data_IF_156400937541
#
_entry.id   IF_156400937541
#
_cell.length_a   1.000
_cell.length_b   1.000
_cell.length_c   1.000
_cell.angle_alpha   90.00
_cell.angle_beta   90.00
_cell.angle_gamma   90.00
#
_symmetry.space_group_name_H-M   'P 1'
#
loop_
_entity.id
_entity.type
_entity.pdbx_description
1 polymer ?
#
# COMPACT_ATOMS: atom_id res chain seq x y z
N UNK A 1 7.66 -12.30 -20.48
CA UNK A 1 7.74 -10.96 -19.56
C UNK A 1 6.33 -10.64 -19.02
N UNK A 2 6.40 -10.77 -17.74
CA UNK A 2 5.37 -11.01 -16.56
C UNK A 2 4.85 -9.06 -16.79
N UNK A 3 3.92 -9.12 -16.98
CA UNK A 3 3.43 -7.27 -16.89
C UNK A 3 3.14 -7.25 -15.32
N UNK A 4 3.91 -5.91 -15.38
CA UNK A 4 4.03 -4.53 -14.03
C UNK A 4 2.83 -4.75 -13.37
N UNK A 5 2.07 -5.58 -13.48
CA UNK A 5 0.79 -5.91 -12.31
C UNK A 5 0.92 -7.26 -11.75
N UNK A 6 1.73 -8.26 -12.54
CA UNK A 6 2.40 -9.33 -12.27
C UNK A 6 3.63 -9.11 -10.94
N UNK A 7 4.48 -8.67 -11.69
CA UNK A 7 5.55 -8.19 -10.17
C UNK A 7 4.87 -7.62 -9.21
N UNK A 8 3.99 -6.29 -9.97
CA UNK A 8 3.10 -6.33 -8.17
C UNK A 8 2.43 -7.29 -7.12
N UNK A 9 1.57 -7.89 -7.68
CA UNK A 9 1.32 -9.30 -7.04
C UNK A 9 2.63 -9.91 -6.39
N UNK A 10 3.20 -10.19 -7.48
CA UNK A 10 5.01 -10.56 -6.15
C UNK A 10 5.18 -10.00 -5.26
N UNK A 11 5.55 -8.74 -5.26
CA UNK A 11 5.85 -7.98 -4.90
C UNK A 11 5.09 -7.84 -3.17
N UNK A 12 3.57 -7.74 -3.32
CA UNK A 12 2.68 -7.92 -2.51
C UNK A 12 3.09 -9.74 -1.57
N UNK A 13 3.37 -10.74 -2.49
CA UNK A 13 3.41 -12.01 -1.13
C UNK A 13 4.58 -12.39 -0.96
N UNK A 14 5.46 -10.99 -1.51
CA UNK A 14 7.29 -11.12 -0.59
C UNK A 14 7.05 -10.00 -0.01
N UNK A 15 6.37 -9.05 0.48
CA UNK A 15 6.66 -8.14 1.35
C UNK A 15 6.63 -8.05 2.87
N UNK A 16 7.60 -8.02 3.49
CA UNK A 16 8.27 -8.33 4.52
C UNK A 16 8.03 -7.56 5.95
N UNK A 17 7.44 -6.07 5.29
CA UNK A 17 7.71 -4.93 6.55
C UNK A 17 6.60 -3.86 5.87
N UNK A 18 5.85 -3.33 7.07
CA UNK A 18 4.67 -2.72 6.84
C UNK A 18 4.73 -1.15 6.02
N UNK A 19 6.12 -0.77 5.83
CA UNK A 19 6.16 0.68 4.82
C UNK A 19 6.52 -0.11 3.78
N UNK A 20 6.59 -1.46 3.52
CA UNK A 20 7.01 -2.28 1.89
C UNK A 20 5.71 -2.71 1.74
N UNK A 21 4.88 -3.01 2.45
CA UNK A 21 3.03 -3.49 2.16
C UNK A 21 2.16 -2.05 2.31
N UNK A 22 2.60 -0.85 2.62
CA UNK A 22 1.79 0.28 2.44
C UNK A 22 2.53 0.51 1.14
N UNK A 23 3.89 0.51 0.56
CA UNK A 23 4.15 1.23 -1.18
C UNK A 23 3.58 0.59 -2.07
N UNK A 24 3.72 -1.41 -1.71
CA UNK A 24 2.90 -1.58 -2.69
C UNK A 24 1.35 -1.76 -3.57
N UNK A 25 0.66 -1.45 -2.00
CA UNK A 25 -0.64 -1.20 -2.08
C UNK A 25 -1.13 0.15 -2.59
N UNK A 26 -0.37 1.54 -1.75
CA UNK A 26 -0.42 2.67 -2.83
C UNK A 26 -0.01 2.43 -4.66
N UNK A 27 0.77 1.62 -4.64
CA UNK A 27 1.43 1.11 -6.30
C UNK A 27 0.27 0.29 -6.88
N UNK A 28 -0.57 -0.44 -6.61
CA UNK A 28 -1.56 -1.06 -6.89
C UNK A 28 -2.87 -0.29 -7.11
N UNK A 29 -2.96 0.42 -6.08
CA UNK A 29 -4.31 1.62 -5.97
C UNK A 29 -4.30 2.75 -7.15
N UNK A 30 -2.73 3.23 -7.58
CA UNK A 30 -2.29 3.77 -8.90
C UNK A 30 -2.43 2.97 -10.01
N UNK A 31 -2.21 2.10 -10.23
CA UNK A 31 -2.46 1.09 -11.30
C UNK A 31 -3.76 0.86 -11.58
N UNK A 32 -5.07 0.91 -10.21
CA UNK A 32 -6.21 0.62 -10.87
C UNK A 32 -7.00 2.35 -11.49
N UNK A 33 -6.46 2.75 -11.12
CA UNK A 33 -6.44 4.45 -11.33
C UNK A 33 -6.79 4.68 -12.60
N UNK A 34 -5.05 4.04 -13.73
CA UNK A 34 -4.79 4.13 -14.89
C UNK A 34 -5.49 3.12 -15.40
N UNK A 35 -6.31 2.07 -15.18
CA UNK A 35 -6.82 1.33 -15.86
C UNK A 35 -8.46 1.75 -16.10
N UNK A 36 -8.56 2.24 -15.22
CA UNK A 36 -10.06 3.28 -14.78
C UNK A 36 -9.97 3.91 -16.03
N UNK A 37 -9.10 5.45 -16.07
CA UNK A 37 -9.20 6.25 -17.10
C UNK A 37 -9.05 5.70 -18.55
N UNK A 38 -7.89 4.29 -18.63
CA UNK A 38 -8.21 3.30 -20.12
C UNK A 38 -9.41 3.52 -20.31
N UNK A 39 -10.33 2.78 -19.30
CA UNK A 39 -11.66 2.38 -19.44
C UNK A 39 -12.33 3.69 -20.13
N UNK A 40 -12.42 4.70 -19.24
CA UNK A 40 -13.35 5.76 -19.42
C UNK A 40 -12.86 6.58 -20.81
N UNK A 41 -11.30 6.36 -21.15
CA UNK A 41 -11.53 6.88 -22.56
C UNK A 41 -12.21 5.67 -23.73
N UNK A 42 -11.92 4.19 -23.15
CA UNK A 42 -12.44 3.29 -23.91
C UNK A 42 -14.45 3.68 -23.70
N UNK A 43 -15.11 3.67 -23.08
CA UNK A 43 -16.10 4.30 -22.87
C UNK A 43 -16.59 5.69 -23.90
N UNK A 44 -15.92 6.08 -23.63
CA UNK A 44 -16.03 7.49 -24.60
C UNK A 44 -15.92 7.31 -25.94
N UNK A 45 -15.08 6.59 -26.19
CA UNK A 45 -15.03 6.07 -27.83
C UNK A 45 -15.55 4.97 -28.34
N UNK A 46 -16.71 4.34 -27.33
CA UNK A 46 -17.78 3.46 -27.73
C UNK A 46 -18.61 4.48 -27.95
N UNK A 47 -18.55 5.17 -27.60
CA UNK A 47 -20.20 6.34 -27.13
C UNK A 47 -19.72 6.82 -28.69
N UNK A 48 -18.49 7.38 -28.95
CA UNK A 48 -18.79 8.30 -30.74
C UNK A 48 -18.56 7.30 -31.56
N UNK A 49 -18.03 6.11 -31.50
CA UNK A 49 -18.41 4.64 -32.43
C UNK A 49 -19.82 3.76 -32.52
N UNK A 50 -20.73 4.34 -31.65
CA UNK A 50 -22.06 3.91 -31.80
C UNK A 50 -22.24 2.35 -31.20
N UNK A 51 -21.40 2.17 -30.43
CA UNK A 51 -20.93 1.04 -30.05
C UNK A 51 -22.68 0.57 -29.60
N UNK A 52 -23.12 -0.88 -29.45
CA UNK A 52 -24.19 -1.60 -28.82
C UNK A 52 -24.51 -0.76 -26.92
N UNK A 53 -25.40 -0.40 -26.61
CA UNK A 53 -25.54 0.13 -25.14
C UNK A 53 -25.16 -1.00 -24.16
N UNK A 54 -25.30 -2.14 -24.34
CA UNK A 54 -24.53 -3.29 -23.30
C UNK A 54 -22.87 -3.09 -23.40
N UNK A 55 -22.21 -2.61 -24.59
CA UNK A 55 -20.89 -2.73 -24.47
C UNK A 55 -20.64 -1.34 -23.67
N UNK A 56 -21.17 -0.21 -23.47
CA UNK A 56 -21.04 0.94 -23.08
C UNK A 56 -21.19 0.65 -21.40
N UNK A 57 -21.93 0.13 -21.00
CA UNK A 57 -22.49 -0.08 -19.75
C UNK A 57 -21.60 -0.97 -18.91
N UNK A 58 -21.17 -2.12 -19.70
CA UNK A 58 -19.76 -2.88 -19.20
C UNK A 58 -18.62 -2.30 -18.76
N UNK A 59 -18.41 -0.77 -20.06
CA UNK A 59 -17.34 -0.05 -19.58
C UNK A 59 -17.51 0.75 -18.67
N UNK A 60 -18.64 0.97 -18.08
CA UNK A 60 -19.31 2.02 -17.16
C UNK A 60 -18.72 1.39 -15.79
N UNK A 61 -19.40 0.38 -15.69
CA UNK A 61 -19.27 -0.64 -14.74
C UNK A 61 -17.69 -1.17 -13.97
N UNK A 62 -16.65 -1.69 -15.25
CA UNK A 62 -15.18 -2.03 -15.04
C UNK A 62 -14.71 -0.80 -14.66
N UNK A 63 -15.24 0.67 -15.07
CA UNK A 63 -14.42 1.87 -15.00
C UNK A 63 -14.77 2.29 -13.27
N UNK A 64 -16.34 2.04 -12.67
CA UNK A 64 -16.43 2.11 -11.51
C UNK A 64 -15.82 1.42 -10.70
N UNK A 65 -15.76 -0.49 -10.82
CA UNK A 65 -15.16 -1.01 -10.19
C UNK A 65 -13.78 -0.71 -10.03
N UNK A 66 -12.64 0.09 -11.01
CA UNK A 66 -11.19 0.16 -10.82
C UNK A 66 -11.55 1.50 -10.02
N UNK A 67 -12.39 2.24 -10.11
CA UNK A 67 -12.06 3.46 -9.16
C UNK A 67 -12.51 2.80 -7.65
N UNK A 68 -13.75 2.03 -7.09
CA UNK A 68 -13.42 1.39 -6.01
C UNK A 68 -12.63 1.13 -5.29
N UNK A 69 -12.12 0.02 -6.30
CA UNK A 69 -10.98 -0.83 -5.57
C UNK A 69 -9.82 -0.20 -5.35
N UNK A 70 -9.22 0.91 -6.36
CA UNK A 70 -8.09 1.96 -5.68
C UNK A 70 -8.02 2.55 -4.48
N UNK A 71 -9.77 3.15 -4.40
CA UNK A 71 -10.23 4.22 -3.37
C UNK A 71 -9.95 3.13 -1.95
N UNK A 72 -10.61 1.74 -2.02
CA UNK A 72 -10.84 0.96 -0.95
C UNK A 72 -9.00 0.42 -0.65
N UNK A 73 -8.43 0.48 -1.43
CA UNK A 73 -6.58 0.31 -1.16
C UNK A 73 -6.44 1.62 -0.44
N UNK A 74 -6.74 3.05 -0.85
CA UNK A 74 -5.89 3.92 -0.36
C UNK A 74 -6.62 4.36 1.49
N UNK A 75 -7.90 3.56 1.31
CA UNK A 75 -8.28 3.82 3.16
C UNK A 75 -7.72 2.53 3.55
N UNK A 76 -7.48 1.32 3.15
CA UNK A 76 -6.96 0.57 3.94
C UNK A 76 -4.98 0.80 4.01
N UNK A 77 -4.46 1.38 3.21
CA UNK A 77 -2.99 1.56 3.02
C UNK A 77 -2.75 1.84 3.83
N UNK A 78 -2.81 2.84 4.93
CA UNK A 78 -2.67 3.43 6.45
C UNK A 78 -2.19 2.70 7.19
N UNK A 79 -3.20 1.66 7.61
CA UNK A 79 -2.95 0.48 8.12
C UNK A 79 -1.84 -0.66 8.20
N UNK A 80 -1.45 -0.67 7.04
CA UNK A 80 0.10 -1.10 6.84
C UNK A 80 0.76 -0.59 6.90
N UNK A 81 0.75 0.96 7.34
CA UNK A 81 2.47 2.15 6.99
C UNK A 81 2.52 1.73 9.05
N UNK A 82 4.09 0.85 9.38
CA UNK A 82 4.38 0.54 10.82
C UNK A 82 4.37 1.86 11.60
N UNK A 83 4.13 2.41 12.77
CA UNK A 83 4.82 2.91 13.93
C UNK A 83 5.83 2.39 14.27
N UNK A 84 6.86 2.63 14.14
CA UNK A 84 8.10 2.62 14.63
C UNK A 84 7.97 3.60 15.71
N UNK A 85 7.33 3.21 17.09
CA UNK A 85 7.98 3.11 17.85
C UNK A 85 8.79 2.36 18.54
N UNK A 86 10.62 3.47 19.02
CA UNK A 86 11.30 2.53 19.30
C UNK A 86 10.72 1.94 20.57
N UNK A 87 11.15 0.66 20.86
CA UNK A 87 11.03 -0.34 21.47
C UNK A 87 12.39 0.01 22.52
N UNK A 88 11.86 1.10 23.28
CA UNK A 88 13.42 1.42 24.59
C UNK A 88 13.36 0.39 25.15
N UNK A 89 14.54 -0.06 25.08
CA UNK A 89 14.99 -1.09 25.74
C UNK A 89 15.38 -0.64 27.18
N UNK A 90 14.57 -1.66 27.90
CA UNK A 90 15.01 -1.19 29.56
C UNK A 90 16.70 -1.10 29.53
N UNK A 91 16.86 0.24 30.31
CA UNK A 91 18.59 0.61 30.28
C UNK A 91 18.67 -0.65 31.21
N UNK A 92 19.97 -1.45 30.66
CA UNK A 92 20.58 -2.31 31.93
C UNK A 92 21.27 -1.65 33.61
N UNK A 93 20.88 -2.17 34.23
CA UNK A 93 21.57 -1.44 36.18
C UNK A 93 22.72 -0.89 36.33
N UNK A 94 22.65 0.12 36.09
CA UNK A 94 23.81 1.15 36.30
C UNK A 94 24.59 0.13 37.24
N UNK A 95 25.95 0.02 37.28
CA UNK A 95 26.96 -1.04 38.39
C UNK A 95 27.26 0.29 39.35
N UNK A 96 26.38 -0.55 40.55
CA UNK A 96 27.38 0.10 41.90
C UNK A 96 28.43 0.49 42.55
N UNK A 97 28.26 1.74 42.53
CA UNK A 97 29.51 2.26 42.85
C UNK A 97 30.22 1.88 44.00
N UNK A 98 31.19 0.85 44.05
CA UNK A 98 31.58 0.03 45.19
C UNK A 98 32.36 1.14 46.06
N UNK A 99 31.57 1.61 47.11
CA UNK A 99 32.29 2.76 48.43
C UNK A 99 33.22 2.31 48.88
N UNK A 100 34.38 3.19 48.87
CA UNK A 100 35.60 2.58 49.15
C UNK A 100 35.84 2.84 51.00
N UNK A 101 36.17 2.01 51.57
CA UNK A 101 36.19 2.12 53.36
C UNK A 101 36.98 3.28 53.82
N UNK A 102 36.62 3.95 54.53
CA UNK A 102 37.38 5.38 54.88
C UNK A 102 38.57 4.74 55.66
N UNK A 103 40.01 5.25 55.61
CA UNK A 103 40.74 4.98 57.02
C UNK A 103 40.38 5.15 58.47
N UNK A 104 40.16 3.95 59.25
CA UNK A 104 40.26 4.33 60.78
C UNK A 104 41.91 5.24 61.07
N UNK A 105 41.61 6.01 62.27
CA UNK A 105 43.04 6.57 62.83
C UNK A 105 43.49 5.59 63.26
#
# INVERSE_FOLDING_TARGET
MPTALDELLQSLATARDGDQQHAVLAQLAEQLRNAAEILEWARNNAHWRQLPAPTWEWLRTATDAARDLADGLDEVSPAFASPRAPVTAPAPPAPAARRAPAPRR
#
